data_IF_038270078657
#
_entry.id   IF_038270078657
#
_cell.length_a   1.000
_cell.length_b   1.000
_cell.length_c   1.000
_cell.angle_alpha   90.00
_cell.angle_beta   90.00
_cell.angle_gamma   90.00
#
_symmetry.space_group_name_H-M   'P 1'
#
loop_
_entity.id
_entity.type
_entity.pdbx_description
1 polymer ?
#
# COMPACT_ATOMS: atom_id res chain seq x y z
N UNK A 1 7.54 6.57 22.28
CA UNK A 1 6.99 5.06 21.95
C UNK A 1 7.84 4.88 20.66
N UNK A 2 8.69 3.79 20.29
CA UNK A 2 9.43 3.95 19.09
C UNK A 2 8.24 3.83 18.09
N UNK A 3 8.03 4.33 16.95
CA UNK A 3 7.49 4.33 15.65
C UNK A 3 8.11 3.24 15.92
N UNK A 4 6.91 2.17 15.36
CA UNK A 4 7.41 0.47 14.75
C UNK A 4 7.88 0.37 13.27
N UNK A 5 7.73 1.81 12.70
CA UNK A 5 8.32 1.92 10.95
C UNK A 5 9.80 2.16 11.14
N UNK A 6 10.35 2.60 12.18
CA UNK A 6 11.50 2.68 11.96
C UNK A 6 12.85 1.68 12.05
N UNK A 7 12.13 0.63 12.32
CA UNK A 7 12.75 -1.06 12.38
C UNK A 7 12.47 -1.60 11.29
N UNK A 8 11.73 -1.53 10.55
CA UNK A 8 11.39 -1.55 9.02
C UNK A 8 11.97 -1.96 7.80
N UNK A 9 12.69 -2.93 7.76
CA UNK A 9 13.37 -3.00 6.07
C UNK A 9 12.75 -3.74 5.80
N UNK A 10 12.32 -3.32 4.27
CA UNK A 10 12.46 -4.01 3.28
C UNK A 10 13.33 -3.83 2.19
N UNK A 11 13.76 -4.56 1.47
CA UNK A 11 14.71 -4.39 0.18
C UNK A 11 13.92 -4.44 -1.02
N UNK A 12 14.65 -3.49 -2.09
CA UNK A 12 14.18 -2.83 -3.31
C UNK A 12 13.59 -4.00 -3.96
N UNK A 13 14.39 -5.71 -3.98
CA UNK A 13 13.59 -6.77 -4.70
C UNK A 13 12.35 -7.07 -4.06
N UNK A 14 11.90 -7.42 -2.96
CA UNK A 14 11.10 -7.93 -2.12
C UNK A 14 10.01 -6.72 -2.04
N UNK A 15 9.95 -5.48 -2.23
CA UNK A 15 9.15 -4.66 -2.50
C UNK A 15 8.49 -4.63 -4.22
N UNK A 16 9.65 -4.92 -5.02
CA UNK A 16 9.31 -5.36 -5.76
C UNK A 16 8.23 -6.13 -6.35
N UNK A 17 8.68 -7.26 -6.08
CA UNK A 17 8.15 -8.72 -6.15
C UNK A 17 6.75 -8.42 -5.72
N UNK A 18 6.47 -8.02 -4.03
CA UNK A 18 5.22 -8.13 -3.30
C UNK A 18 4.70 -6.87 -4.83
N UNK A 19 4.81 -5.55 -4.96
CA UNK A 19 3.93 -4.84 -5.72
C UNK A 19 3.50 -5.60 -6.85
N UNK A 20 4.70 -6.45 -7.77
CA UNK A 20 3.96 -7.15 -9.00
C UNK A 20 3.16 -7.86 -8.54
N UNK A 21 2.84 -8.89 -7.21
CA UNK A 21 2.04 -9.94 -6.84
C UNK A 21 0.85 -9.05 -6.51
N UNK A 22 0.63 -7.82 -5.48
CA UNK A 22 -0.62 -7.23 -5.59
C UNK A 22 -1.14 -6.47 -7.13
N UNK A 23 -0.23 -6.04 -7.78
CA UNK A 23 -0.52 -5.27 -8.77
C UNK A 23 -1.35 -6.70 -10.20
N UNK A 24 -0.71 -8.06 -9.39
CA UNK A 24 -1.27 -8.98 -10.73
C UNK A 24 -3.06 -9.58 -10.28
N UNK A 25 -3.36 -9.07 -9.03
CA UNK A 25 -4.87 -8.96 -8.70
C UNK A 25 -5.72 -7.76 -9.29
N UNK A 26 -6.43 -8.41 -10.28
CA UNK A 26 -7.64 -7.25 -10.82
C UNK A 26 -8.30 -6.75 -9.75
N UNK A 27 -8.40 -7.23 -8.95
CA UNK A 27 -9.58 -6.60 -7.46
C UNK A 27 -8.27 -5.60 -6.32
N UNK A 28 -7.22 -5.66 -6.66
CA UNK A 28 -6.06 -5.05 -5.68
C UNK A 28 -6.88 -4.06 -4.56
N UNK A 29 -7.39 -2.85 -5.23
CA UNK A 29 -8.00 -2.11 -4.14
C UNK A 29 -9.75 -2.29 -4.00
N UNK A 30 -10.28 -3.68 -3.97
CA UNK A 30 -11.33 -3.96 -3.58
C UNK A 30 -12.61 -3.23 -3.77
N UNK A 31 -13.35 -2.51 -2.37
CA UNK A 31 -14.34 -2.59 -2.49
C UNK A 31 -13.86 -0.37 -3.51
N UNK A 32 -12.79 0.04 -3.72
CA UNK A 32 -13.27 0.95 -4.41
C UNK A 32 -12.64 0.50 -5.60
N UNK A 33 -13.01 -0.50 -6.46
CA UNK A 33 -13.30 -0.56 -7.58
C UNK A 33 -15.10 -0.26 -8.06
N UNK A 34 -15.68 0.21 -7.15
CA UNK A 34 -16.69 0.60 -7.62
C UNK A 34 -17.27 1.94 -8.12
N UNK A 35 -17.84 1.90 -9.29
CA UNK A 35 -18.07 2.68 -9.77
C UNK A 35 -19.13 3.54 -9.29
N UNK A 36 -20.26 2.98 -7.90
CA UNK A 36 -21.51 3.84 -8.27
C UNK A 36 -21.39 4.75 -6.80
N UNK A 37 -20.33 4.91 -6.30
CA UNK A 37 -19.97 6.46 -5.49
C UNK A 37 -18.98 7.20 -5.71
N UNK A 38 -19.07 8.31 -6.26
CA UNK A 38 -17.67 9.26 -6.22
C UNK A 38 -17.23 9.57 -5.55
N UNK A 39 -17.18 8.74 -4.07
CA UNK A 39 -16.36 8.66 -2.58
C UNK A 39 -16.05 7.13 -2.76
N UNK A 40 -15.86 6.54 -3.66
CA UNK A 40 -15.32 4.90 -3.37
C UNK A 40 -14.41 4.78 -4.77
N UNK A 41 -13.44 5.67 -4.98
CA UNK A 41 -12.68 5.49 -6.16
C UNK A 41 -10.95 4.78 -5.55
N UNK A 42 -10.62 5.01 -6.40
CA UNK A 42 -8.65 4.88 -6.59
C UNK A 42 -8.31 6.26 -5.58
N UNK A 43 -8.94 7.42 -5.89
CA UNK A 43 -8.31 8.78 -5.24
C UNK A 43 -8.59 8.40 -3.49
N UNK A 44 -9.86 7.55 -3.58
CA UNK A 44 -9.97 7.60 -1.63
C UNK A 44 -9.22 6.22 -1.18
N UNK A 45 -8.71 5.13 -2.13
CA UNK A 45 -7.78 4.27 -1.54
C UNK A 45 -6.22 4.80 -1.57
N UNK A 46 -5.69 5.76 -3.05
CA UNK A 46 -4.41 6.39 -2.51
C UNK A 46 -3.97 7.20 -1.11
N UNK A 47 -5.68 7.68 -0.57
CA UNK A 47 -5.77 8.69 0.96
C UNK A 47 -5.87 7.75 1.93
N UNK A 48 -5.48 6.40 1.58
CA UNK A 48 -4.93 5.70 2.58
C UNK A 48 -3.55 5.64 3.05
N UNK A 49 -2.54 5.61 2.14
CA UNK A 49 -1.87 5.47 2.01
C UNK A 49 -0.95 6.93 1.90
N UNK A 50 -1.37 8.12 1.51
CA UNK A 50 -0.48 9.34 1.34
C UNK A 50 -1.89 10.56 2.04
N UNK A 51 -1.08 11.68 2.64
CA UNK A 51 -1.93 12.59 2.59
C UNK A 51 -2.35 13.25 1.43
N UNK A 52 -2.40 13.37 0.20
CA UNK A 52 -3.30 13.66 -0.57
C UNK A 52 -3.58 15.57 -0.32
N UNK A 53 -4.49 15.40 0.06
CA UNK A 53 -4.57 16.88 0.39
C UNK A 53 -3.42 17.94 0.55
N UNK A 54 -2.19 17.76 1.15
CA UNK A 54 -1.11 18.18 2.02
C UNK A 54 -0.26 18.17 0.89
N UNK A 55 0.27 17.20 0.08
CA UNK A 55 0.83 17.03 -0.85
C UNK A 55 0.45 17.99 -2.38
N UNK A 56 2.47 18.56 -2.89
CA UNK A 56 1.80 19.79 -3.68
C UNK A 56 1.64 18.72 -5.25
N UNK A 57 0.66 19.51 -6.09
CA UNK A 57 0.45 19.23 -7.12
C UNK A 57 2.16 19.30 -7.81
N UNK A 58 2.18 18.27 -9.20
CA UNK A 58 2.80 17.95 -10.25
C UNK A 58 1.94 18.62 -11.59
N UNK A 59 1.03 18.65 -11.42
CA UNK A 59 0.14 19.71 -12.44
C UNK A 59 -0.14 20.92 -12.42
N UNK A 60 1.01 22.13 -12.71
CA UNK A 60 0.20 23.36 -12.06
C UNK A 60 -0.85 24.18 -12.40
N UNK A 61 -1.82 23.05 -13.40
CA UNK A 61 -3.32 23.63 -13.49
C UNK A 61 -4.25 23.29 -11.80
N UNK A 62 -3.78 22.38 -11.36
CA UNK A 62 -4.31 21.86 -9.91
C UNK A 62 -3.54 22.13 -8.43
N UNK A 63 -4.46 22.07 -7.49
CA UNK A 63 -4.33 22.80 -6.12
C UNK A 63 -3.04 21.88 -5.13
N UNK A 64 -3.50 20.31 -5.38
CA UNK A 64 -2.54 19.39 -4.79
C UNK A 64 -2.61 18.03 -5.21
N UNK A 65 -2.12 17.16 -5.05
CA UNK A 65 -1.86 15.68 -5.13
C UNK A 65 -3.36 15.15 -5.51
N UNK A 66 -4.37 15.24 -4.76
CA UNK A 66 -5.85 15.24 -4.51
C UNK A 66 -6.46 15.30 -5.93
N UNK A 67 -6.00 16.79 -6.25
CA UNK A 67 -7.02 17.22 -7.50
C UNK A 67 -6.41 16.46 -8.66
N UNK A 68 -4.95 16.42 -8.58
CA UNK A 68 -4.27 15.48 -9.61
C UNK A 68 -4.32 14.36 -9.93
N UNK A 69 -5.10 13.26 -8.78
CA UNK A 69 -5.24 12.22 -9.06
C UNK A 69 -6.86 12.16 -9.60
N UNK A 70 -7.91 12.90 -8.47
CA UNK A 70 -9.24 12.72 -9.19
C UNK A 70 -8.93 13.51 -10.55
N UNK A 71 -8.42 14.47 -11.40
CA UNK A 71 -8.41 14.79 -12.36
C UNK A 71 -8.33 13.20 -13.60
N UNK A 72 -6.77 13.00 -13.51
CA UNK A 72 -5.97 12.09 -14.08
C UNK A 72 -6.63 10.61 -13.92
N UNK A 73 -6.81 10.10 -12.65
CA UNK A 73 -7.69 8.67 -12.41
C UNK A 73 -8.62 8.65 -12.93
N UNK A 74 -9.73 9.69 -12.57
CA UNK A 74 -11.21 9.79 -12.28
C UNK A 74 -12.04 10.41 -14.02
N UNK A 75 -11.67 11.41 -13.80
CA UNK A 75 -12.04 12.50 -14.72
C UNK A 75 -11.42 12.55 -16.39
N UNK A 76 -10.01 11.97 -16.56
CA UNK A 76 -9.42 11.59 -17.99
C UNK A 76 -9.02 10.51 -18.11
N UNK A 77 -8.88 9.46 -17.08
CA UNK A 77 -8.72 8.13 -16.91
C UNK A 77 -7.37 8.08 -18.07
N UNK A 78 -6.74 9.15 -17.95
CA UNK A 78 -5.19 9.31 -18.57
C UNK A 78 -3.86 8.79 -17.75
N UNK A 79 -3.74 8.24 -16.63
CA UNK A 79 -2.93 8.30 -15.82
C UNK A 79 -3.32 6.43 -15.72
N UNK A 80 -1.70 5.82 -16.14
CA UNK A 80 -1.60 4.46 -15.57
C UNK A 80 -1.39 4.07 -14.29
N UNK A 81 -1.62 2.84 -13.69
CA UNK A 81 -1.69 2.98 -12.60
C UNK A 81 -0.06 2.17 -12.18
N UNK A 82 0.92 2.26 -13.45
CA UNK A 82 2.21 1.65 -12.90
C UNK A 82 2.80 3.32 -13.16
N UNK A 83 2.35 4.34 -13.53
CA UNK A 83 2.81 5.69 -13.65
C UNK A 83 2.80 6.15 -12.49
N UNK A 84 1.30 6.12 -11.71
CA UNK A 84 0.53 6.89 -10.54
C UNK A 84 1.85 6.30 -9.46
N UNK A 85 1.61 4.78 -9.26
CA UNK A 85 2.46 4.19 -7.96
C UNK A 85 4.07 4.63 -8.01
N UNK A 86 4.81 4.83 -9.44
CA UNK A 86 6.07 4.27 -9.31
C UNK A 86 6.92 5.90 -9.67
N UNK A 87 5.84 6.46 -10.72
CA UNK A 87 6.24 7.53 -10.79
C UNK A 87 6.21 8.74 -10.10
N UNK A 88 4.98 8.76 -10.15
CA UNK A 88 3.87 10.37 -9.47
C UNK A 88 4.62 10.32 -7.80
N UNK A 89 4.15 8.76 -7.27
CA UNK A 89 3.80 8.74 -5.81
C UNK A 89 5.00 8.14 -5.06
N UNK A 90 6.26 7.38 -6.24
CA UNK A 90 7.30 6.91 -6.10
C UNK A 90 7.25 6.16 -5.16
N UNK A 91 6.68 4.78 -5.16
CA UNK A 91 6.15 4.02 -3.56
C UNK A 91 7.45 2.85 -3.71
N UNK A 92 8.24 2.68 -4.64
CA UNK A 92 9.05 1.68 -4.90
C UNK A 92 10.36 2.19 -4.16
N UNK A 93 10.70 3.36 -4.53
CA UNK A 93 11.90 3.77 -4.26
C UNK A 93 12.15 5.09 -3.56
N UNK A 94 10.88 4.98 -2.84
CA UNK A 94 10.79 6.45 -2.00
C UNK A 94 10.42 5.98 -0.29
N UNK A 95 10.22 6.68 0.56
CA UNK A 95 10.31 6.18 1.36
C UNK A 95 9.37 4.75 2.10
N UNK A 96 10.23 3.89 3.20
CA UNK A 96 9.71 2.92 3.32
C UNK A 96 8.07 2.83 4.00
N UNK A 97 7.16 3.99 4.68
CA UNK A 97 6.57 4.05 5.24
C UNK A 97 5.22 3.70 4.41
N UNK A 98 5.58 5.10 3.07
CA UNK A 98 4.59 4.77 2.08
C UNK A 98 4.48 3.48 1.18
N UNK A 99 5.44 2.58 1.36
CA UNK A 99 5.48 1.18 1.12
C UNK A 99 5.05 0.01 1.62
N UNK A 100 4.87 0.44 3.40
CA UNK A 100 4.40 -0.35 4.32
C UNK A 100 2.74 -0.22 4.12
N UNK A 101 2.47 1.02 4.24
CA UNK A 101 1.03 1.84 4.23
C UNK A 101 0.42 1.16 2.94
N UNK A 102 0.99 1.25 2.00
CA UNK A 102 0.19 0.86 0.50
C UNK A 102 -0.01 -1.17 0.72
N UNK A 103 0.85 -2.06 1.67
CA UNK A 103 0.77 -3.26 1.63
C UNK A 103 -0.23 -3.36 2.75
N UNK A 104 -0.61 -2.67 3.70
CA UNK A 104 -1.75 -2.53 4.91
C UNK A 104 -2.39 -2.02 4.27
N UNK A 105 -2.82 -1.08 3.39
CA UNK A 105 -4.19 -0.31 2.78
C UNK A 105 -4.82 -1.85 1.99
N UNK A 106 -4.04 -2.45 1.33
CA UNK A 106 -4.29 -3.91 0.24
C UNK A 106 -4.80 -4.44 1.09
N UNK A 107 -4.62 -5.13 2.41
CA UNK A 107 -5.60 -6.36 3.10
C UNK A 107 -5.75 -5.59 4.27
N UNK A 108 -6.28 -4.22 4.51
CA UNK A 108 -7.33 -4.01 4.65
C UNK A 108 -8.55 -4.19 5.12
N UNK A 109 -9.58 -4.56 6.46
CA UNK A 109 -10.77 -4.85 6.24
C UNK A 109 -11.66 -3.43 5.84
N UNK A 110 -10.77 -2.28 5.49
CA UNK A 110 -11.84 -1.06 5.25
C UNK A 110 -11.54 -1.20 3.24
N UNK A 111 -10.84 -2.31 2.93
CA UNK A 111 -11.08 -2.67 1.67
C UNK A 111 -11.15 -3.65 0.94
N UNK A 112 -10.95 -4.38 1.75
CA UNK A 112 -11.66 -6.06 2.09
C UNK A 112 -12.68 -6.27 2.65
N UNK A 113 -13.64 -6.94 1.87
CA UNK A 113 -15.49 -7.53 2.14
C UNK A 113 -15.05 -8.76 3.22
N UNK A 114 -14.69 -9.07 3.04
CA UNK A 114 -14.41 -10.78 3.83
C UNK A 114 -13.04 -11.15 4.32
N UNK A 115 -12.97 -11.78 5.44
CA UNK A 115 -11.49 -12.21 6.07
C UNK A 115 -10.59 -13.18 4.80
N UNK A 116 -11.89 -13.90 4.16
CA UNK A 116 -10.81 -14.83 3.67
C UNK A 116 -10.17 -13.75 2.52
N UNK A 117 -10.50 -13.11 1.95
CA UNK A 117 -10.33 -11.90 0.98
C UNK A 117 -8.87 -11.75 1.57
N UNK A 118 -8.81 -10.79 2.64
CA UNK A 118 -7.60 -10.62 3.94
C UNK A 118 -6.81 -11.97 3.58
N UNK A 119 -7.16 -12.98 3.86
CA UNK A 119 -6.66 -14.18 4.19
C UNK A 119 -5.04 -14.47 3.13
N UNK A 120 -6.13 -14.37 1.78
CA UNK A 120 -6.08 -14.63 0.45
C UNK A 120 -4.64 -13.63 0.14
N UNK A 121 -4.53 -12.24 0.44
CA UNK A 121 -3.79 -11.83 -0.07
C UNK A 121 -2.93 -11.60 1.47
N UNK A 122 -2.94 -11.71 2.60
CA UNK A 122 -1.56 -12.09 3.77
C UNK A 122 -0.78 -13.67 3.51
N UNK A 123 -1.62 -14.68 2.85
CA UNK A 123 -0.85 -15.89 2.76
C UNK A 123 0.09 -15.51 1.24
N UNK A 124 -0.13 -14.54 0.51
CA UNK A 124 0.30 -14.51 -0.32
C UNK A 124 1.90 -13.29 -0.70
N UNK A 125 1.43 -12.75 0.07
CA UNK A 125 2.38 -11.41 0.54
C UNK A 125 3.36 -12.12 1.72
N UNK A 126 2.85 -13.00 2.97
CA UNK A 126 3.88 -13.10 3.56
C UNK A 126 5.26 -13.95 3.05
N UNK A 127 5.30 -14.67 2.39
CA UNK A 127 6.77 -15.57 1.94
C UNK A 127 7.45 -14.81 1.43
N UNK A 128 7.14 -13.26 0.76
CA UNK A 128 7.62 -12.43 0.20
C UNK A 128 8.02 -11.85 1.17
N UNK A 129 7.51 -10.94 2.07
CA UNK A 129 8.09 -10.64 3.20
C UNK A 129 9.39 -11.02 3.87
N UNK A 130 9.08 -12.42 4.23
CA UNK A 130 9.35 -13.38 5.21
C UNK A 130 10.74 -13.56 4.59
N UNK A 131 11.36 -12.94 3.66
CA UNK A 131 12.64 -12.69 2.70
C UNK A 131 13.90 -11.41 3.51
N UNK A 132 12.71 -10.86 3.83
CA UNK A 132 13.66 -9.71 4.58
C UNK A 132 13.13 -9.48 6.41
N UNK A 133 12.95 -10.93 7.02
CA UNK A 133 12.42 -10.96 8.44
C UNK A 133 11.15 -10.23 8.78
N UNK A 134 10.31 -9.71 7.89
CA UNK A 134 8.94 -9.23 8.19
C UNK A 134 7.52 -9.93 7.83
N UNK A 135 6.54 -9.78 8.38
CA UNK A 135 5.10 -10.41 8.27
C UNK A 135 4.38 -9.40 8.38
N UNK A 136 3.12 -9.66 7.62
CA UNK A 136 1.73 -9.05 7.81
C UNK A 136 1.44 -9.85 9.27
N UNK A 137 0.54 -9.68 10.04
CA UNK A 137 0.20 -10.05 11.32
C UNK A 137 -1.14 -9.31 11.59
N UNK A 138 -2.17 -9.99 11.57
CA UNK A 138 -3.43 -10.01 11.60
C UNK A 138 -4.07 -9.74 13.06
N UNK A 139 -4.49 -8.02 13.98
CA UNK A 139 -4.38 -7.91 14.99
C UNK A 139 -6.07 -7.43 15.31
N UNK A 140 -7.16 -8.01 15.69
CA UNK A 140 -8.27 -7.28 16.07
C UNK A 140 -8.78 -6.15 14.75
N UNK A 141 -8.99 -7.37 13.86
CA UNK A 141 -9.35 -6.94 12.49
C UNK A 141 -8.38 -5.86 12.32
N UNK A 142 -7.21 -5.35 12.28
CA UNK A 142 -6.31 -4.41 11.66
C UNK A 142 -5.18 -4.99 10.99
N UNK A 143 -4.66 -4.99 10.06
CA UNK A 143 -3.24 -5.28 9.67
C UNK A 143 -2.25 -4.48 9.79
N UNK A 144 -1.07 -4.93 10.29
CA UNK A 144 0.20 -4.48 10.55
C UNK A 144 1.12 -5.43 9.56
N UNK A 145 2.41 -4.82 9.10
CA UNK A 145 3.81 -5.49 9.04
C UNK A 145 4.36 -5.09 10.34
N UNK A 146 4.66 -6.47 10.77
CA UNK A 146 5.57 -6.61 11.86
C UNK A 146 7.48 -7.39 11.48
N UNK A 147 8.02 -6.81 12.63
CA UNK A 147 9.08 -7.84 11.92
C UNK A 147 9.76 -8.87 13.38
N UNK A 148 9.88 -9.73 12.30
CA UNK A 148 10.77 -10.92 13.70
C UNK A 148 12.04 -10.64 14.22
N UNK A 149 11.68 -10.04 15.73
CA UNK A 149 12.90 -10.15 16.58
C UNK A 149 13.29 -11.25 16.75
N UNK A 150 14.69 -11.80 15.80
CA UNK A 150 15.18 -12.75 15.86
C UNK A 150 16.13 -12.58 17.14
N UNK A 151 15.89 -13.15 18.44
CA UNK A 151 17.00 -12.57 19.43
C UNK A 151 17.65 -14.69 19.28
N UNK A 152 18.54 -14.27 18.61
CA UNK A 152 19.50 -15.25 18.80
C UNK A 152 20.91 -14.73 20.10
N UNK A 153 20.15 -15.83 21.17
CA UNK A 153 21.40 -15.48 22.72
C UNK A 153 21.34 -16.83 22.91
N UNK A 154 22.30 -17.38 21.83
CA UNK A 154 23.20 -18.63 22.76
C UNK A 154 24.62 -18.59 22.77
N UNK A 155 24.94 -17.77 23.44
CA UNK A 155 26.00 -18.01 23.85
C UNK A 155 26.59 -17.93 25.59
N UNK A 156 26.97 -19.49 25.45
CA UNK A 156 27.31 -20.54 26.82
C UNK A 156 27.33 -19.89 27.95
#
# INVERSE_FOLDING_TARGET
>A
MIDQNEQIQISAETRRSIFNKIMSHADFIGVFQGSNYEDQNIVDFLKMIWDLPTMPSEDPRFKNAEADARQHLVNNNDWSLTYTFEQRFNLLAGDIIYFVKFVEACVSPFVRSTIDEIMQYVDEINPLLNKDNCELAIEDVRCQIKVHNCKYSYLL
#
